data_IF_977416757546
#
_entry.id   IF_977416757546
#
_cell.length_a   1.000
_cell.length_b   1.000
_cell.length_c   1.000
_cell.angle_alpha   90.00
_cell.angle_beta   90.00
_cell.angle_gamma   90.00
#
_symmetry.space_group_name_H-M   'P 1'
#
loop_
_entity.id
_entity.type
_entity.pdbx_description
1 polymer ?
#
# COMPACT_ATOMS: atom_id res chain seq x y z
N UNK A 1 -2.29 -0.43 -12.37
CA UNK A 1 -1.39 -1.02 -11.57
C UNK A 1 -0.30 -1.33 -11.89
N UNK A 2 1.06 -0.79 -11.36
CA UNK A 2 2.20 -1.44 -12.26
C UNK A 2 2.51 -2.47 -11.06
N UNK A 3 3.33 -3.45 -11.66
CA UNK A 3 3.91 -4.46 -10.88
C UNK A 3 5.08 -4.43 -10.02
N UNK A 4 5.05 -2.87 -9.59
CA UNK A 4 6.24 -2.80 -8.96
C UNK A 4 5.58 -2.13 -7.53
N UNK A 5 4.20 -1.95 -7.24
CA UNK A 5 3.39 -1.72 -6.14
C UNK A 5 3.16 -2.79 -5.26
N UNK A 6 3.28 -3.85 -5.90
CA UNK A 6 2.94 -5.53 -4.65
C UNK A 6 1.27 -5.62 -4.68
N UNK A 7 0.70 -5.32 -6.13
CA UNK A 7 -0.76 -5.50 -6.09
C UNK A 7 -1.07 -5.04 -4.92
N UNK A 8 -2.38 -5.33 -4.94
CA UNK A 8 -3.87 -4.53 -4.06
C UNK A 8 -3.11 -4.72 -2.88
N UNK A 9 -3.04 -3.56 -1.44
CA UNK A 9 -3.23 -4.19 -0.23
C UNK A 9 -3.98 -5.26 0.37
N UNK A 10 -5.12 -5.23 -0.21
CA UNK A 10 -6.20 -6.14 0.61
C UNK A 10 -7.00 -6.78 -0.49
N UNK A 11 -6.16 -8.13 -1.11
CA UNK A 11 -7.03 -8.77 -2.61
C UNK A 11 -8.15 -8.95 -1.81
N UNK A 12 -9.17 -8.77 -2.71
CA UNK A 12 -10.55 -9.44 -2.91
C UNK A 12 -10.69 -10.80 -3.30
N UNK A 13 -10.65 -11.51 -2.65
CA UNK A 13 -10.98 -13.00 -2.85
C UNK A 13 -12.46 -13.02 -2.95
N UNK A 14 -12.24 -13.19 -4.48
CA UNK A 14 -13.12 -14.03 -5.43
C UNK A 14 -14.09 -12.93 -5.72
N UNK A 15 -14.89 -12.81 -7.13
CA UNK A 15 -15.83 -12.04 -7.62
C UNK A 15 -16.91 -11.77 -7.12
N UNK A 16 -17.06 -11.38 -5.88
CA UNK A 16 -18.62 -10.81 -4.95
C UNK A 16 -18.93 -9.45 -6.14
N UNK A 17 -19.17 -8.91 -7.10
CA UNK A 17 -19.48 -8.28 -7.83
C UNK A 17 -20.83 -7.75 -8.06
N UNK A 18 -21.42 -8.07 -6.96
CA UNK A 18 -22.86 -8.12 -6.73
C UNK A 18 -23.04 -6.43 -6.38
N UNK A 19 -22.13 -5.69 -5.27
CA UNK A 19 -22.57 -4.86 -4.49
C UNK A 19 -22.11 -3.47 -5.78
N UNK A 20 -21.24 -3.32 -6.58
CA UNK A 20 -20.92 -2.13 -7.63
C UNK A 20 -21.46 -2.39 -8.43
N UNK A 21 -21.81 -3.95 -9.46
CA UNK A 21 -22.45 -4.29 -11.04
C UNK A 21 -21.41 -2.99 -11.78
N UNK A 22 -20.25 -3.46 -11.76
CA UNK A 22 -19.38 -3.21 -13.05
C UNK A 22 -19.95 -3.41 -14.32
N UNK A 23 -19.74 -2.48 -15.39
CA UNK A 23 -20.54 -2.89 -16.74
C UNK A 23 -19.39 -3.40 -17.72
N UNK A 24 -18.01 -3.26 -17.14
CA UNK A 24 -17.17 -3.73 -17.51
C UNK A 24 -15.65 -3.81 -16.81
N UNK A 25 -14.75 -4.86 -17.27
CA UNK A 25 -13.55 -5.49 -16.85
C UNK A 25 -12.67 -4.30 -16.51
N UNK A 26 -12.47 -3.20 -16.90
CA UNK A 26 -11.95 -1.95 -16.34
C UNK A 26 -12.31 -1.45 -15.17
N UNK A 27 -13.81 -1.48 -14.93
CA UNK A 27 -14.37 -0.67 -13.91
C UNK A 27 -14.46 -1.58 -12.60
N UNK A 28 -14.42 -3.14 -12.70
CA UNK A 28 -13.97 -3.92 -12.32
C UNK A 28 -12.57 -4.18 -11.56
N UNK A 29 -11.30 -3.84 -12.16
CA UNK A 29 -10.65 -3.62 -11.64
C UNK A 29 -10.09 -2.42 -10.93
N UNK A 30 -10.85 -1.12 -11.14
CA UNK A 30 -10.67 0.01 -10.71
C UNK A 30 -11.22 -0.06 -9.40
N UNK A 31 -12.48 -0.86 -9.50
CA UNK A 31 -13.33 -0.56 -8.23
C UNK A 31 -12.86 -2.00 -6.82
N UNK A 32 -12.39 -3.00 -7.64
CA UNK A 32 -11.21 -3.26 -6.76
C UNK A 32 -9.47 -3.40 -6.40
N UNK A 33 -8.94 -2.17 -7.13
CA UNK A 33 -7.60 -1.64 -6.73
C UNK A 33 -7.28 -1.48 -5.14
N UNK A 34 -7.99 -0.68 -4.90
CA UNK A 34 -7.95 -0.19 -3.48
C UNK A 34 -6.59 0.35 -3.70
N UNK A 35 -5.89 0.68 -1.94
CA UNK A 35 -4.63 1.15 -1.71
C UNK A 35 -3.06 -0.23 -2.16
N UNK A 36 -2.66 0.26 -3.04
CA UNK A 36 -1.16 -0.51 -3.11
C UNK A 36 -0.69 -1.05 -2.37
N UNK A 37 0.21 -2.77 -2.04
CA UNK A 37 0.41 -3.17 -1.13
C UNK A 37 1.69 -2.17 -0.28
N UNK A 38 2.61 -1.62 -1.82
CA UNK A 38 3.36 -0.50 -1.20
C UNK A 38 2.80 0.49 -0.22
N UNK A 39 2.05 0.92 -1.05
CA UNK A 39 1.40 2.29 0.00
C UNK A 39 1.25 1.97 1.61
N UNK A 40 0.32 0.62 1.81
CA UNK A 40 -0.22 0.07 3.09
C UNK A 40 1.67 -0.33 3.93
N UNK A 41 2.54 -0.86 2.99
CA UNK A 41 3.60 -0.95 4.43
C UNK A 41 4.19 0.20 4.45
N UNK A 42 4.43 1.56 3.60
CA UNK A 42 4.63 2.84 4.01
C UNK A 42 3.74 3.05 5.35
N UNK A 43 2.51 3.05 4.72
CA UNK A 43 1.34 3.62 6.30
C UNK A 43 2.13 3.02 7.69
N UNK A 44 2.30 1.65 7.70
CA UNK A 44 2.22 0.88 9.06
C UNK A 44 3.95 1.45 9.21
N UNK A 45 4.83 1.80 8.11
CA UNK A 45 6.09 2.23 8.75
C UNK A 45 6.14 3.42 9.29
N UNK A 46 5.48 4.42 8.83
CA UNK A 46 5.23 5.84 9.23
C UNK A 46 4.37 5.69 10.76
N UNK A 47 3.41 4.79 11.06
CA UNK A 47 2.53 4.71 11.91
C UNK A 47 3.40 4.60 12.93
N UNK A 48 4.23 3.55 13.37
CA UNK A 48 5.27 3.29 14.02
C UNK A 48 6.54 4.24 14.30
N UNK A 49 6.53 5.36 13.02
CA UNK A 49 7.49 6.13 13.34
C UNK A 49 6.54 7.29 14.37
N UNK A 50 5.71 7.55 14.12
CA UNK A 50 4.95 8.51 14.70
C UNK A 50 4.42 8.03 16.09
N UNK A 51 4.60 7.07 16.35
CA UNK A 51 3.86 6.74 17.65
C UNK A 51 5.29 6.71 18.66
N UNK A 52 6.24 7.17 18.54
CA UNK A 52 7.61 7.18 19.25
C UNK A 52 7.15 8.56 19.98
N UNK A 53 7.29 8.18 21.85
CA UNK A 53 6.97 9.22 22.47
C UNK A 53 8.58 10.24 22.75
N UNK A 54 9.55 10.11 21.96
CA UNK A 54 10.79 10.66 22.12
C UNK A 54 10.91 11.84 21.13
N UNK A 55 10.84 12.58 21.33
CA UNK A 55 11.32 14.10 20.42
C UNK A 55 11.91 13.61 19.23
N UNK A 56 11.64 13.57 18.13
CA UNK A 56 11.85 13.52 16.64
C UNK A 56 12.42 14.30 15.76
N UNK A 57 13.80 14.80 15.58
CA UNK A 57 14.08 15.96 14.90
C UNK A 57 13.76 15.35 13.09
N UNK A 58 12.88 14.85 13.04
CA UNK A 58 12.69 13.98 11.48
C UNK A 58 11.90 14.68 11.07
N UNK A 59 11.92 15.96 9.36
CA UNK A 59 11.10 15.78 9.05
C UNK A 59 9.98 14.88 8.63
N UNK A 60 9.07 15.37 8.53
CA UNK A 60 7.82 14.65 7.87
C UNK A 60 8.08 13.92 6.81
N UNK A 61 9.12 15.27 5.73
CA UNK A 61 9.36 15.10 4.33
C UNK A 61 10.18 13.22 4.37
N UNK A 62 11.51 13.49 5.49
CA UNK A 62 12.18 12.59 5.85
C UNK A 62 11.18 10.99 5.99
N UNK A 63 10.38 11.27 6.78
CA UNK A 63 9.42 10.22 7.58
C UNK A 63 8.85 9.29 6.39
N UNK A 64 7.91 10.18 5.54
CA UNK A 64 7.86 9.88 4.05
C UNK A 64 8.80 8.73 3.20
N UNK A 65 9.88 9.04 2.95
CA UNK A 65 11.02 8.75 2.60
C UNK A 65 11.65 7.54 2.73
N UNK A 66 11.53 7.67 4.01
CA UNK A 66 12.46 6.30 4.68
C UNK A 66 10.95 5.16 4.53
N UNK A 67 9.74 5.49 5.12
CA UNK A 67 8.27 4.77 4.78
C UNK A 67 8.41 3.80 3.70
N UNK A 68 8.40 4.88 2.38
CA UNK A 68 8.46 4.38 1.16
C UNK A 68 9.97 3.07 0.76
N UNK A 69 11.13 3.50 1.04
CA UNK A 69 12.02 2.56 1.39
C UNK A 69 12.02 1.19 2.21
N UNK A 70 11.33 1.32 3.33
CA UNK A 70 11.29 0.09 3.88
C UNK A 70 10.05 -0.88 2.91
N UNK A 71 8.97 -0.28 2.70
CA UNK A 71 8.16 -0.89 1.49
C UNK A 71 8.42 -1.28 0.44
N UNK A 72 9.50 -0.84 -0.25
CA UNK A 72 10.32 -1.51 -1.58
C UNK A 72 11.16 -2.67 -1.01
N UNK A 73 11.48 -2.66 0.17
CA UNK A 73 12.82 -3.35 0.83
C UNK A 73 11.50 -4.69 1.14
N UNK A 74 10.59 -4.21 1.63
CA UNK A 74 10.15 -5.77 1.97
C UNK A 74 9.03 -6.27 0.55
N UNK A 75 8.84 -5.32 -0.53
CA UNK A 75 8.60 -5.86 -1.50
C UNK A 75 9.19 -6.90 -2.33
N UNK A 76 10.77 -6.58 -2.59
CA UNK A 76 11.58 -6.83 -2.86
C UNK A 76 12.45 -8.05 -2.30
N UNK A 77 12.11 -8.08 -0.80
CA UNK A 77 12.43 -9.45 -0.22
C UNK A 77 10.71 -10.76 -0.47
N UNK A 78 9.86 -9.68 -0.55
CA UNK A 78 8.93 -11.30 -1.00
C UNK A 78 9.24 -11.81 -2.42
N UNK A 79 9.31 -10.97 -3.33
CA UNK A 79 10.21 -11.43 -4.55
C UNK A 79 11.79 -12.25 -4.89
N UNK A 80 12.42 -11.98 -3.55
CA UNK A 80 13.30 -13.27 -3.74
C UNK A 80 12.62 -14.74 -3.45
#
# INVERSE_FOLDING_TARGET
MSIQDGGPAFPVAEYDHMVFQPATVSETKRDLSGMSLRDYFAAKAMQGWTANPLPNDSSIKNVAEWAYRQADAMLAARSA
#
